data_IF_007332473031
#
_entry.id   IF_007332473031
#
_cell.length_a   1.000
_cell.length_b   1.000
_cell.length_c   1.000
_cell.angle_alpha   90.00
_cell.angle_beta   90.00
_cell.angle_gamma   90.00
#
_symmetry.space_group_name_H-M   'P 1'
#
loop_
_entity.id
_entity.type
_entity.pdbx_description
1 polymer ?
#
# COMPACT_ATOMS: atom_id res chain seq x y z
N UNK A 1 -17.17 -10.34 2.98
CA UNK A 1 -17.36 -9.02 2.89
C UNK A 1 -18.41 -8.09 1.98
N UNK A 2 -18.83 -9.31 1.35
CA UNK A 2 -20.20 -7.99 0.67
C UNK A 2 -21.32 -8.26 1.36
N UNK A 3 -21.37 -9.39 2.18
CA UNK A 3 -22.63 -9.38 3.66
C UNK A 3 -22.07 -8.47 4.51
N UNK A 4 -21.20 -7.85 4.62
CA UNK A 4 -20.57 -6.65 6.03
C UNK A 4 -21.15 -5.43 5.08
N UNK A 5 -20.58 -4.82 4.14
CA UNK A 5 -21.56 -4.16 3.14
C UNK A 5 -22.78 -4.19 3.59
N UNK A 6 -23.59 -5.04 2.80
CA UNK A 6 -25.39 -5.27 3.15
C UNK A 6 -25.48 -5.09 4.55
N UNK A 7 -24.94 -5.84 5.01
CA UNK A 7 -25.29 -5.25 6.76
C UNK A 7 -25.06 -3.93 7.26
N UNK A 8 -24.21 -3.08 7.03
CA UNK A 8 -24.00 -1.77 7.65
C UNK A 8 -25.10 -1.01 6.52
N UNK A 9 -25.05 -1.25 5.22
CA UNK A 9 -26.50 -0.64 4.50
C UNK A 9 -27.42 -0.59 5.70
N UNK A 10 -27.97 -1.76 5.21
CA UNK A 10 -29.47 -2.38 6.41
C UNK A 10 -29.63 -1.96 7.54
N UNK A 11 -28.56 -1.56 8.18
CA UNK A 11 -28.42 -0.99 9.81
C UNK A 11 -28.42 0.34 10.03
N UNK A 12 -28.26 1.33 8.82
CA UNK A 12 -28.07 2.86 9.07
C UNK A 12 -29.14 3.36 7.50
N UNK A 13 -29.99 4.45 8.42
CA UNK A 13 -30.73 5.05 7.30
C UNK A 13 -30.38 5.69 6.51
N UNK A 14 -29.91 6.06 5.28
CA UNK A 14 -29.46 6.76 4.40
C UNK A 14 -28.97 6.17 3.02
N UNK A 15 -28.52 7.46 2.48
CA UNK A 15 -28.13 6.73 0.91
C UNK A 15 -26.87 6.32 1.14
N UNK A 16 -26.37 5.09 0.92
CA UNK A 16 -24.63 4.78 1.29
C UNK A 16 -24.00 4.53 0.26
N UNK A 17 -22.70 5.59 -0.03
CA UNK A 17 -22.01 5.01 -1.18
C UNK A 17 -21.03 4.44 -0.32
N UNK A 18 -20.57 2.59 -1.46
CA UNK A 18 -19.51 2.56 -0.99
C UNK A 18 -18.58 2.54 -2.13
N UNK A 19 -17.39 3.45 -1.68
CA UNK A 19 -16.47 3.95 -2.48
C UNK A 19 -15.22 2.75 -2.76
N UNK A 20 -15.41 2.36 -4.09
CA UNK A 20 -13.93 1.21 -4.15
C UNK A 20 -12.63 1.56 -3.91
N UNK A 21 -12.74 3.17 -4.56
CA UNK A 21 -11.30 3.85 -4.86
C UNK A 21 -11.33 5.49 -4.29
N UNK A 22 -10.30 5.66 -3.72
CA UNK A 22 -9.83 7.36 -3.30
C UNK A 22 -9.93 8.08 -4.45
N UNK A 23 -9.47 7.97 -5.27
CA UNK A 23 -9.67 8.49 -6.28
C UNK A 23 -10.14 9.35 -7.44
N UNK A 24 -11.65 8.59 -7.30
CA UNK A 24 -13.22 8.97 -7.41
C UNK A 24 -13.82 9.93 -7.00
N UNK A 25 -12.99 10.06 -5.83
CA UNK A 25 -13.49 11.45 -4.50
C UNK A 25 -14.09 12.78 -5.19
N UNK A 26 -12.92 13.30 -6.33
CA UNK A 26 -13.18 13.94 -6.84
C UNK A 26 -14.26 14.59 -7.94
N UNK A 27 -14.33 13.38 -8.77
CA UNK A 27 -15.15 13.31 -9.82
C UNK A 27 -16.75 13.16 -8.99
N UNK A 28 -16.95 12.61 -7.69
CA UNK A 28 -18.20 12.48 -7.26
C UNK A 28 -18.31 14.01 -6.63
N UNK A 29 -17.29 14.34 -6.07
CA UNK A 29 -17.62 15.63 -5.37
C UNK A 29 -18.20 16.99 -6.61
N UNK A 30 -17.23 16.94 -7.61
CA UNK A 30 -17.53 17.52 -8.51
C UNK A 30 -19.41 17.29 -9.30
N UNK A 31 -19.43 16.12 -9.25
CA UNK A 31 -20.90 15.71 -9.70
C UNK A 31 -21.47 16.52 -8.58
N UNK A 32 -21.43 16.52 -7.81
CA UNK A 32 -22.36 16.76 -6.37
C UNK A 32 -22.68 18.63 -6.64
N UNK A 33 -21.31 18.80 -6.50
CA UNK A 33 -21.32 20.12 -6.63
C UNK A 33 -22.49 20.77 -7.72
N UNK A 34 -21.80 20.24 -8.82
CA UNK A 34 -22.78 20.56 -10.50
C UNK A 34 -23.99 19.83 -10.35
N UNK A 35 -24.46 19.42 -9.34
CA UNK A 35 -26.00 19.19 -9.01
C UNK A 35 -26.75 17.57 -10.12
N UNK A 36 -25.49 17.37 -11.02
CA UNK A 36 -25.84 15.98 -11.75
C UNK A 36 -25.52 14.94 -10.70
N UNK A 37 -26.23 14.12 -11.44
CA UNK A 37 -26.93 12.95 -11.38
C UNK A 37 -25.53 11.56 -10.95
N UNK A 38 -25.25 12.05 -9.62
CA UNK A 38 -24.14 10.59 -9.09
C UNK A 38 -24.18 9.27 -9.44
N UNK A 39 -25.53 8.90 -9.94
CA UNK A 39 -25.73 6.90 -10.43
C UNK A 39 -24.69 6.84 -11.38
N UNK A 40 -24.55 8.10 -12.30
CA UNK A 40 -23.55 8.55 -13.53
C UNK A 40 -22.08 7.59 -12.96
N UNK A 41 -21.71 8.05 -12.05
CA UNK A 41 -20.82 8.17 -11.80
C UNK A 41 -19.91 7.13 -11.89
N UNK A 42 -18.61 6.67 -12.49
CA UNK A 42 -17.96 5.31 -12.41
C UNK A 42 -17.66 4.65 -10.89
N UNK A 43 -17.41 3.51 -10.69
CA UNK A 43 -16.84 2.69 -9.38
C UNK A 43 -17.36 3.33 -8.06
N UNK A 44 -18.85 3.45 -8.33
CA UNK A 44 -19.77 3.62 -6.85
C UNK A 44 -20.68 3.08 -6.79
N UNK A 45 -21.07 2.13 -5.42
CA UNK A 45 -22.32 1.28 -5.55
C UNK A 45 -23.38 2.27 -4.52
N UNK A 46 -24.33 1.91 -4.64
CA UNK A 46 -25.28 2.61 -3.84
C UNK A 46 -26.49 1.65 -4.04
N UNK A 47 -27.23 1.77 -2.48
CA UNK A 47 -28.78 1.46 -2.55
C UNK A 47 -29.97 2.42 -2.53
N UNK A 48 -31.11 2.36 -3.46
CA UNK A 48 -32.01 3.42 -3.50
C UNK A 48 -32.41 3.62 -1.77
N UNK A 49 -33.43 4.64 -1.90
CA UNK A 49 -34.13 5.01 -0.60
C UNK A 49 -34.95 4.24 -0.56
N UNK A 50 -35.68 3.43 -0.34
CA UNK A 50 -36.14 2.41 -0.56
C UNK A 50 -35.51 1.20 0.44
N UNK A 51 -34.67 1.02 0.31
CA UNK A 51 -33.50 -0.42 0.86
C UNK A 51 -33.46 -1.44 -0.38
N UNK A 52 -34.57 -1.21 -1.51
CA UNK A 52 -34.66 -2.28 -2.01
C UNK A 52 -34.11 -2.83 -3.18
N UNK A 53 -33.34 -1.86 -3.98
CA UNK A 53 -32.26 -2.26 -4.92
C UNK A 53 -30.84 -1.77 -4.82
N UNK A 54 -30.03 -2.80 -4.62
CA UNK A 54 -28.60 -2.74 -5.05
C UNK A 54 -28.37 -2.08 -6.59
N UNK A 55 -27.23 -1.03 -6.74
CA UNK A 55 -26.65 -0.97 -7.91
C UNK A 55 -25.20 -0.41 -7.77
N UNK A 56 -24.79 -1.03 -8.65
CA UNK A 56 -23.02 -0.70 -8.75
C UNK A 56 -23.22 -0.27 -10.49
N UNK A 57 -22.50 0.98 -10.45
CA UNK A 57 -21.67 1.24 -11.52
C UNK A 57 -20.83 0.96 -12.42
N UNK A 58 -20.38 0.86 -13.76
CA UNK A 58 -19.56 0.42 -14.19
C UNK A 58 -18.19 1.03 -14.04
N UNK A 59 -17.64 -0.19 -13.88
CA UNK A 59 -16.05 -0.09 -12.98
C UNK A 59 -14.99 0.66 -14.31
N UNK A 60 -14.19 1.90 -13.73
CA UNK A 60 -13.40 2.82 -14.51
C UNK A 60 -11.99 2.36 -13.89
N UNK A 61 -11.10 2.18 -14.96
CA UNK A 61 -9.73 1.72 -15.11
C UNK A 61 -8.93 2.47 -14.27
N UNK A 62 -8.31 1.32 -13.53
CA UNK A 62 -7.18 2.00 -12.40
C UNK A 62 -6.61 3.12 -12.82
N UNK A 63 -6.11 4.03 -12.70
CA UNK A 63 -4.99 4.86 -12.88
C UNK A 63 -3.33 4.03 -12.98
N UNK A 64 -3.05 3.91 -14.23
CA UNK A 64 -1.58 3.48 -14.26
C UNK A 64 -0.67 3.61 -13.57
N UNK A 65 -0.17 5.22 -14.18
CA UNK A 65 1.00 5.82 -13.84
C UNK A 65 0.62 6.59 -12.33
N UNK A 66 1.53 5.96 -11.69
CA UNK A 66 1.21 6.51 -9.95
C UNK A 66 1.70 8.10 -9.97
N UNK A 67 2.96 7.78 -10.33
CA UNK A 67 3.76 9.21 -10.79
C UNK A 67 2.66 10.91 -10.88
N UNK A 68 1.38 10.29 -11.43
CA UNK A 68 0.30 11.45 -11.59
C UNK A 68 0.16 12.01 -10.32
N UNK A 69 0.26 11.07 -9.19
CA UNK A 69 -0.79 11.43 -8.17
C UNK A 69 0.20 12.05 -7.27
N UNK A 70 -0.49 13.22 -6.82
CA UNK A 70 0.33 13.99 -5.58
C UNK A 70 0.01 13.43 -4.20
N UNK A 71 0.96 14.04 -3.93
CA UNK A 71 2.08 13.25 -2.44
C UNK A 71 0.49 13.83 -1.69
N UNK A 72 0.57 12.41 -0.58
CA UNK A 72 -0.50 12.11 -0.02
C UNK A 72 -0.28 13.75 1.63
N UNK A 73 -1.44 14.64 1.83
CA UNK A 73 -1.69 15.95 2.28
C UNK A 73 -0.97 15.05 3.72
N UNK A 74 -0.02 16.28 4.28
CA UNK A 74 0.52 16.08 5.67
C UNK A 74 0.11 16.69 6.84
N UNK A 75 -1.04 17.56 6.35
CA UNK A 75 -1.78 18.41 7.58
C UNK A 75 -1.83 17.82 8.55
N UNK A 76 -2.46 16.98 9.00
CA UNK A 76 -2.86 15.44 10.03
C UNK A 76 -1.54 15.82 11.04
N UNK A 77 -0.44 15.33 9.82
CA UNK A 77 0.78 14.90 10.82
C UNK A 77 1.31 16.16 11.17
N UNK A 78 1.66 17.05 10.90
CA UNK A 78 2.01 18.43 11.09
C UNK A 78 1.19 19.22 12.15
N UNK A 79 -0.17 18.76 12.14
CA UNK A 79 -0.99 19.08 13.56
C UNK A 79 -0.37 18.10 14.54
N UNK A 80 -0.34 17.05 14.78
CA UNK A 80 -0.47 15.73 15.66
C UNK A 80 1.05 16.19 16.25
N UNK A 81 2.15 16.45 15.21
CA UNK A 81 3.34 16.96 15.39
C UNK A 81 3.43 18.46 16.10
N UNK A 82 2.93 19.27 15.97
CA UNK A 82 2.85 20.26 16.86
C UNK A 82 2.27 20.48 17.91
N UNK A 83 1.54 19.07 18.33
CA UNK A 83 -0.01 19.12 19.53
C UNK A 83 1.23 18.29 20.26
N UNK A 84 2.44 17.76 20.46
CA UNK A 84 2.78 16.08 20.76
C UNK A 84 1.83 15.14 20.51
N UNK A 85 1.14 15.02 19.48
CA UNK A 85 0.16 13.92 19.46
C UNK A 85 1.13 12.98 18.71
N UNK A 86 1.35 11.46 19.40
CA UNK A 86 1.34 10.68 18.64
C UNK A 86 1.08 10.08 17.47
N UNK A 87 1.93 9.83 15.96
CA UNK A 87 1.38 9.95 15.23
C UNK A 87 2.37 9.11 13.92
N UNK A 88 1.80 8.12 13.21
CA UNK A 88 2.47 7.52 11.94
C UNK A 88 2.75 8.08 10.91
N UNK A 89 3.40 8.36 9.94
CA UNK A 89 4.06 8.67 8.59
C UNK A 89 3.92 7.80 7.28
N UNK A 90 3.26 7.49 7.15
CA UNK A 90 3.07 6.34 5.87
C UNK A 90 3.89 7.17 4.30
N UNK A 91 3.76 6.09 3.34
CA UNK A 91 4.30 6.08 2.09
C UNK A 91 3.74 5.08 1.60
N UNK A 92 3.62 5.39 0.14
CA UNK A 92 3.80 3.87 -0.53
C UNK A 92 4.17 4.17 -1.98
N UNK A 93 5.31 3.31 -2.10
CA UNK A 93 6.24 3.16 -3.21
C UNK A 93 5.16 2.28 -4.34
N UNK A 94 4.10 1.68 -4.20
CA UNK A 94 3.51 0.51 -5.21
C UNK A 94 2.22 0.46 -4.32
N UNK A 95 1.36 0.02 -5.63
CA UNK A 95 -0.12 -0.46 -5.64
C UNK A 95 0.14 -1.48 -6.01
N UNK A 96 -0.22 -3.04 -5.30
CA UNK A 96 -0.70 -4.26 -5.73
C UNK A 96 0.51 -5.21 -5.42
N UNK A 97 0.12 -6.07 -5.15
CA UNK A 97 1.15 -7.74 -4.83
C UNK A 97 1.44 -8.31 -6.18
N UNK A 98 2.33 -9.27 -6.73
CA UNK A 98 2.40 -10.13 -7.22
C UNK A 98 2.27 -11.65 -6.72
N UNK A 99 2.24 -11.61 -5.73
CA UNK A 99 1.22 -13.09 -5.26
C UNK A 99 0.14 -13.39 -4.95
N UNK A 100 -0.26 -14.24 -5.20
CA UNK A 100 -1.74 -14.85 -5.07
C UNK A 100 -2.30 -15.57 -3.15
N UNK A 101 -1.61 -15.09 -2.61
CA UNK A 101 -1.45 -15.91 -1.45
C UNK A 101 -2.88 -16.03 -0.91
N UNK A 102 -3.48 -17.48 -0.48
CA UNK A 102 -5.42 -17.71 -0.70
C UNK A 102 -5.90 -17.11 0.73
N UNK A 103 -5.51 -16.31 1.61
CA UNK A 103 -5.68 -15.80 2.80
C UNK A 103 -5.84 -14.07 2.86
N UNK A 104 -4.95 -13.80 1.63
CA UNK A 104 -4.86 -12.40 1.56
C UNK A 104 -6.08 -11.79 0.76
N UNK A 105 -6.23 -10.71 1.52
CA UNK A 105 -7.80 -9.65 1.25
C UNK A 105 -6.62 -8.42 0.33
N UNK A 106 -5.21 -8.86 -0.17
CA UNK A 106 -4.33 -7.51 -0.25
C UNK A 106 -4.98 -7.34 -2.01
N UNK A 107 -4.71 -8.23 -2.71
CA UNK A 107 -5.47 -7.94 -3.88
C UNK A 107 -6.40 -7.27 -3.97
N UNK A 108 -7.45 -6.98 -3.24
CA UNK A 108 -8.91 -6.75 -3.63
C UNK A 108 -8.96 -5.01 -3.13
N UNK A 109 -7.61 -4.82 -2.44
CA UNK A 109 -7.35 -2.84 -1.66
C UNK A 109 -6.31 -2.41 -2.92
N UNK A 110 -5.16 -2.98 -2.92
CA UNK A 110 -3.92 -2.74 -3.40
C UNK A 110 -3.85 -3.15 -5.47
N UNK A 111 -4.55 -4.24 -5.16
CA UNK A 111 -4.63 -4.44 -6.89
C UNK A 111 -6.02 -4.76 -7.48
N UNK A 112 -6.71 -3.80 -7.12
CA UNK A 112 -8.32 -3.30 -7.23
C UNK A 112 -9.30 -4.76 -8.23
N UNK A 113 -8.70 -5.90 -7.13
CA UNK A 113 -9.44 -7.37 -7.46
C UNK A 113 -8.28 -8.04 -8.42
N UNK A 114 -7.70 -7.56 -9.04
CA UNK A 114 -6.79 -8.04 -9.74
C UNK A 114 -5.25 -8.95 -9.24
N UNK A 115 -5.42 -9.75 -8.66
CA UNK A 115 -4.20 -10.71 -8.56
C UNK A 115 -3.09 -10.19 -9.52
N UNK A 116 -1.54 -10.26 -9.29
CA UNK A 116 -0.42 -10.50 -9.88
C UNK A 116 -0.03 -8.88 -10.69
N UNK A 117 -1.23 -7.57 -10.34
CA UNK A 117 -1.23 -6.06 -10.97
C UNK A 117 -0.57 -5.31 -10.09
N UNK A 118 0.91 -5.11 -10.40
CA UNK A 118 1.45 -3.94 -9.70
C UNK A 118 1.60 -2.94 -10.36
N UNK A 119 1.23 -1.33 -9.85
CA UNK A 119 1.99 -0.23 -10.31
C UNK A 119 2.89 0.31 -9.55
N UNK A 120 3.42 0.87 -9.83
CA UNK A 120 4.94 1.30 -9.39
C UNK A 120 5.17 2.18 -8.74
N UNK A 121 5.53 3.58 -8.32
CA UNK A 121 6.22 4.91 -8.63
C UNK A 121 7.43 4.76 -9.03
N UNK A 122 8.11 6.35 -9.62
CA UNK A 122 9.48 6.43 -9.97
C UNK A 122 10.00 5.94 -8.91
N UNK A 123 11.16 5.49 -8.65
CA UNK A 123 11.97 5.51 -7.44
C UNK A 123 12.23 7.10 -7.28
N UNK A 124 12.64 8.29 -8.12
CA UNK A 124 12.56 9.53 -8.32
C UNK A 124 11.41 10.06 -7.71
N UNK A 125 9.82 9.43 -7.81
CA UNK A 125 8.95 10.57 -7.07
C UNK A 125 8.99 9.62 -5.77
N UNK A 126 8.92 8.83 -5.67
CA UNK A 126 9.02 8.15 -4.10
C UNK A 126 10.15 9.10 -2.93
N UNK A 127 11.23 8.97 -3.95
CA UNK A 127 12.60 9.99 -3.19
C UNK A 127 12.17 11.74 -3.01
N UNK A 128 11.64 12.12 -3.93
CA UNK A 128 10.95 12.96 -3.94
C UNK A 128 9.66 13.51 -3.16
N UNK A 129 9.15 12.72 -2.62
CA UNK A 129 8.23 12.40 -1.38
C UNK A 129 9.08 12.53 -0.12
N UNK A 130 9.81 11.68 0.03
CA UNK A 130 10.76 11.51 1.31
C UNK A 130 11.59 12.64 1.55
N UNK A 131 12.34 13.46 0.28
CA UNK A 131 12.35 14.31 0.58
C UNK A 131 11.56 15.94 1.45
N UNK A 132 10.43 15.65 0.74
CA UNK A 132 9.49 16.70 1.13
C UNK A 132 9.00 16.83 2.86
N UNK A 133 8.99 14.95 3.32
CA UNK A 133 9.04 14.94 4.57
C UNK A 133 10.11 15.13 5.65
N UNK A 134 11.31 15.71 5.39
CA UNK A 134 12.65 15.81 6.26
C UNK A 134 12.03 16.66 7.57
N UNK A 135 11.65 17.57 7.06
CA UNK A 135 11.24 18.35 8.06
C UNK A 135 10.76 18.15 9.20
N UNK A 136 9.33 16.70 9.01
CA UNK A 136 8.91 16.26 10.41
C UNK A 136 9.50 15.44 10.64
N UNK A 137 10.37 14.87 10.32
CA UNK A 137 11.61 13.60 10.97
C UNK A 137 12.77 14.80 11.12
N UNK A 138 13.15 15.48 11.23
CA UNK A 138 14.33 16.67 11.97
C UNK A 138 13.63 16.49 13.37
N UNK A 139 15.04 16.04 14.20
CA UNK A 139 15.07 15.69 15.93
C UNK A 139 13.91 15.37 16.10
N UNK A 140 13.43 14.73 15.45
CA UNK A 140 12.19 13.89 16.51
C UNK A 140 12.61 12.00 15.98
N UNK A 141 11.80 11.02 17.69
CA UNK A 141 12.00 9.57 17.06
C UNK A 141 11.10 9.02 16.19
N UNK A 142 10.59 9.31 14.82
CA UNK A 142 9.53 8.67 13.72
C UNK A 142 10.46 8.40 12.88
N UNK A 143 9.67 7.04 12.66
CA UNK A 143 9.95 5.97 11.69
C UNK A 143 8.76 6.35 10.33
N UNK A 144 9.32 6.45 9.17
CA UNK A 144 8.92 6.15 7.96
C UNK A 144 8.02 5.26 7.51
N UNK A 145 6.76 5.03 7.44
CA UNK A 145 6.02 3.39 7.19
C UNK A 145 6.02 3.07 5.67
N UNK A 146 6.87 2.64 5.01
CA UNK A 146 6.02 1.61 3.42
C UNK A 146 4.94 0.66 3.61
N UNK A 147 3.40 1.32 3.71
CA UNK A 147 2.57 0.32 3.24
C UNK A 147 2.23 -0.42 1.86
N UNK A 148 3.40 -0.64 1.35
CA UNK A 148 3.62 -1.26 0.31
C UNK A 148 3.24 -2.70 0.76
N UNK A 149 2.26 -3.77 -0.11
CA UNK A 149 1.99 -4.86 0.22
C UNK A 149 3.33 -6.12 0.01
N UNK A 150 4.54 -5.59 -0.34
CA UNK A 150 5.80 -6.23 -0.12
C UNK A 150 6.84 -5.20 -0.43
N UNK A 151 7.24 -4.40 -0.18
CA UNK A 151 8.48 -3.53 -0.33
C UNK A 151 9.22 -4.01 -1.24
N UNK A 152 9.66 -5.32 -1.62
CA UNK A 152 10.84 -5.75 -2.75
C UNK A 152 10.69 -7.09 -2.28
N UNK A 153 10.99 -7.36 -4.03
CA UNK A 153 10.85 -9.09 -4.25
C UNK A 153 11.94 -9.41 -5.29
N UNK A 154 12.04 -10.77 -5.61
CA UNK A 154 13.59 -11.32 -6.17
C UNK A 154 13.14 -10.85 -7.78
N UNK A 155 11.81 -10.75 -8.03
CA UNK A 155 12.39 -9.92 -9.69
C UNK A 155 12.96 -9.36 -9.87
N UNK A 156 14.04 -9.14 -11.27
CA UNK A 156 14.43 -8.21 -11.58
C UNK A 156 14.17 -6.55 -11.89
N UNK A 157 13.13 -6.53 -12.08
CA UNK A 157 12.10 -5.33 -11.99
C UNK A 157 12.47 -4.42 -10.84
N UNK A 158 12.33 -5.47 -9.43
CA UNK A 158 11.82 -5.04 -8.12
C UNK A 158 13.07 -4.78 -7.74
N UNK A 159 14.28 -5.55 -7.88
CA UNK A 159 15.74 -5.46 -7.97
C UNK A 159 16.00 -3.95 -8.54
N UNK A 160 16.26 -3.66 -9.56
CA UNK A 160 16.52 -2.76 -10.56
C UNK A 160 16.00 -1.37 -9.59
N UNK A 161 14.52 -1.22 -9.49
CA UNK A 161 13.65 -0.28 -8.77
C UNK A 161 14.37 0.01 -7.00
N UNK A 162 14.97 -1.07 -6.81
CA UNK A 162 15.49 -0.53 -5.18
C UNK A 162 16.63 -0.55 -5.56
N UNK A 163 17.78 -0.64 -6.10
CA UNK A 163 19.03 -0.39 -6.22
C UNK A 163 18.70 1.72 -7.39
N UNK A 164 17.94 1.83 -8.13
CA UNK A 164 17.70 2.68 -8.32
C UNK A 164 17.13 3.87 -7.07
N UNK A 165 16.50 3.49 -6.21
CA UNK A 165 16.19 4.00 -4.89
C UNK A 165 17.11 4.43 -3.90
N UNK A 166 18.05 3.20 -4.09
CA UNK A 166 19.42 3.64 -2.74
C UNK A 166 20.32 4.53 -3.48
N UNK A 167 20.28 4.48 -4.86
CA UNK A 167 21.30 5.70 -5.90
C UNK A 167 20.90 6.49 -5.31
N UNK A 168 19.74 6.98 -5.30
CA UNK A 168 18.89 8.34 -5.33
C UNK A 168 18.92 8.93 -3.92
N UNK A 169 18.89 8.25 -3.10
CA UNK A 169 19.15 8.46 -1.59
C UNK A 169 20.40 8.67 -1.35
N UNK A 170 21.49 8.01 -1.57
CA UNK A 170 22.85 8.29 -1.46
C UNK A 170 23.27 9.66 -2.11
N UNK A 171 22.73 9.88 -3.31
CA UNK A 171 22.91 11.04 -3.73
C UNK A 171 22.55 12.32 -3.13
N UNK A 172 21.39 12.12 -2.75
CA UNK A 172 21.07 13.44 -2.13
C UNK A 172 21.33 13.65 -0.50
N UNK A 173 22.46 12.58 -0.49
CA UNK A 173 22.74 12.29 1.72
C UNK A 173 21.36 12.22 2.35
N UNK A 174 20.09 11.45 1.52
CA UNK A 174 18.98 11.44 2.38
C UNK A 174 18.88 10.43 3.60
N UNK A 175 18.74 10.36 4.47
CA UNK A 175 18.45 9.05 5.64
C UNK A 175 17.31 9.77 6.45
N UNK A 176 16.35 8.84 6.17
CA UNK A 176 15.10 9.38 7.03
C UNK A 176 14.77 7.48 7.17
N UNK A 177 14.97 6.99 8.94
CA UNK A 177 14.43 5.97 9.02
C UNK A 177 13.44 5.31 8.51
N UNK A 178 13.25 4.37 8.29
CA UNK A 178 12.08 3.83 7.53
C UNK A 178 12.20 2.22 7.76
N UNK A 179 10.68 1.66 7.78
CA UNK A 179 10.28 0.03 7.62
C UNK A 179 9.55 0.28 6.82
N UNK A 180 9.46 -1.39 6.61
CA UNK A 180 8.44 -1.80 5.61
C UNK A 180 8.23 -3.46 5.58
N UNK A 181 7.09 -3.51 4.98
CA UNK A 181 6.63 -4.82 4.75
C UNK A 181 7.18 -5.64 3.33
N UNK A 182 7.73 -6.80 3.95
CA UNK A 182 8.87 -7.88 3.18
C UNK A 182 8.42 -9.24 3.57
N UNK A 183 8.49 -10.07 2.10
CA UNK A 183 8.11 -11.65 2.43
C UNK A 183 9.45 -12.26 2.81
N UNK A 184 9.25 -13.66 3.18
CA UNK A 184 10.40 -13.78 3.99
C UNK A 184 11.06 -14.55 2.45
N UNK A 185 10.79 -14.72 2.11
CA UNK A 185 11.36 -15.22 0.15
C UNK A 185 11.46 -14.00 -0.49
N UNK A 186 12.01 -12.93 -0.10
CA UNK A 186 12.24 -11.67 -0.60
C UNK A 186 13.55 -11.78 -0.82
N UNK A 187 14.30 -12.15 0.27
CA UNK A 187 16.24 -12.02 0.31
C UNK A 187 16.36 -13.36 0.30
N UNK A 188 17.73 -13.23 -0.52
CA UNK A 188 18.89 -14.83 -0.53
C UNK A 188 19.99 -14.22 0.53
N UNK A 189 19.99 -14.90 1.95
CA UNK A 189 21.05 -14.09 2.42
C UNK A 189 22.62 -14.16 1.90
N UNK A 190 22.71 -15.50 1.36
CA UNK A 190 24.17 -15.01 0.85
C UNK A 190 24.38 -15.02 -0.60
N UNK A 191 23.04 -14.13 -1.49
CA UNK A 191 23.85 -13.55 -2.38
C UNK A 191 22.82 -11.97 -2.60
N UNK A 192 21.86 -11.59 -1.60
CA UNK A 192 21.70 -10.33 -1.63
C UNK A 192 22.12 -9.75 -0.08
N UNK A 193 23.25 -10.39 0.92
CA UNK A 193 23.95 -9.56 1.67
C UNK A 193 24.53 -7.85 1.36
N UNK A 194 25.05 -7.63 0.17
CA UNK A 194 25.39 -6.87 -0.43
C UNK A 194 24.35 -5.19 -0.33
N UNK A 195 23.01 -6.22 -0.97
CA UNK A 195 21.62 -5.14 -0.75
C UNK A 195 21.08 -5.08 0.42
N UNK A 196 20.82 -5.80 0.95
CA UNK A 196 20.57 -5.65 2.58
C UNK A 196 21.46 -4.91 3.32
N UNK A 197 22.64 -4.86 3.41
CA UNK A 197 23.33 -3.75 4.12
C UNK A 197 23.18 -2.18 3.17
N UNK A 198 22.99 -2.24 2.02
CA UNK A 198 22.89 -0.85 1.28
C UNK A 198 21.36 -0.80 1.99
N UNK A 199 20.54 -1.11 1.93
CA UNK A 199 19.09 -1.02 2.19
C UNK A 199 19.26 -0.28 3.94
N UNK A 200 20.08 -1.18 4.60
CA UNK A 200 19.73 -0.54 6.24
C UNK A 200 20.76 1.19 6.20
N UNK A 201 22.22 0.73 5.05
CA UNK A 201 22.79 2.34 5.42
C UNK A 201 22.32 3.63 5.00
N UNK A 202 21.16 3.07 4.19
CA UNK A 202 20.24 3.70 3.50
C UNK A 202 18.80 4.50 4.28
N UNK A 203 18.51 3.48 5.70
CA UNK A 203 17.96 3.87 6.99
C UNK A 203 16.60 2.68 6.89
N UNK A 204 16.77 1.51 6.05
CA UNK A 204 16.06 0.37 6.37
C UNK A 204 16.49 0.08 8.15
N UNK A 205 15.36 0.18 8.93
CA UNK A 205 15.77 -0.01 10.41
C UNK A 205 14.62 -0.76 11.24
N UNK A 206 13.76 -1.54 10.19
CA UNK A 206 12.99 -2.62 10.37
C UNK A 206 12.30 -2.93 9.24
N UNK A 207 11.51 -4.16 9.83
CA UNK A 207 11.05 -5.35 8.64
C UNK A 207 9.62 -5.75 9.25
N UNK A 208 8.37 -6.30 8.68
CA UNK A 208 7.51 -7.11 9.13
C UNK A 208 7.68 -8.40 8.02
N UNK A 209 8.10 -9.23 8.40
CA UNK A 209 8.84 -10.52 7.68
C UNK A 209 6.88 -11.35 7.73
N UNK A 210 6.45 -11.86 6.58
CA UNK A 210 5.26 -12.30 6.13
C UNK A 210 6.27 -13.99 5.97
N UNK A 211 5.92 -14.61 7.81
CA UNK A 211 6.20 -15.80 7.34
C UNK A 211 4.86 -16.62 7.23
N UNK A 212 4.06 -16.82 7.96
CA UNK A 212 2.69 -17.20 8.14
C UNK A 212 2.51 -18.53 8.62
N UNK A 213 3.04 -19.56 7.99
CA UNK A 213 3.37 -20.41 8.77
C UNK A 213 4.60 -21.17 9.24
N UNK A 214 4.94 -22.73 9.96
CA UNK A 214 6.23 -23.03 10.16
C UNK A 214 5.87 -24.77 8.78
N UNK A 215 4.98 -24.94 8.24
CA UNK A 215 4.79 -26.08 8.10
C UNK A 215 4.34 -26.06 6.77
N UNK A 216 4.86 -27.50 5.79
CA UNK A 216 4.70 -27.34 4.51
C UNK A 216 3.30 -26.89 4.29
N UNK A 217 2.29 -27.80 4.47
CA UNK A 217 0.96 -28.24 4.29
C UNK A 217 0.15 -26.91 4.61
N UNK A 218 0.37 -26.23 5.61
CA UNK A 218 -0.62 -25.21 5.36
C UNK A 218 0.44 -23.66 5.02
N UNK A 219 1.42 -23.80 4.60
CA UNK A 219 2.48 -22.90 3.98
C UNK A 219 1.57 -23.31 1.88
N UNK A 220 1.33 -24.44 2.20
CA UNK A 220 0.41 -24.85 0.41
C UNK A 220 -0.65 -24.42 0.47
N UNK A 221 -1.71 -24.62 1.44
CA UNK A 221 -2.81 -24.08 2.13
C UNK A 221 -3.24 -22.56 1.63
N UNK A 222 -1.80 -21.98 2.22
CA UNK A 222 -1.93 -20.26 1.45
C UNK A 222 -1.46 -20.03 0.78
N UNK A 223 -1.27 -21.29 -0.43
CA UNK A 223 -0.69 -20.40 -1.45
C UNK A 223 0.50 -19.60 -1.40
N UNK A 224 1.61 -20.21 -0.32
CA UNK A 224 2.59 -19.05 -0.06
C UNK A 224 3.91 -19.18 -0.89
N UNK A 225 3.94 -20.03 -2.01
CA UNK A 225 5.31 -20.41 -2.94
C UNK A 225 6.25 -20.76 -2.27
N UNK A 226 6.10 -20.93 -0.97
CA UNK A 226 7.53 -21.15 0.06
C UNK A 226 7.35 -22.64 0.46
N UNK A 227 8.56 -23.13 0.74
CA UNK A 227 8.65 -24.37 1.90
C UNK A 227 9.00 -23.47 3.28
N UNK A 228 9.30 -24.59 4.22
CA UNK A 228 9.43 -24.12 5.50
C UNK A 228 10.95 -24.45 5.68
N UNK A 229 11.83 -24.13 6.44
CA UNK A 229 13.38 -24.13 6.55
C UNK A 229 13.09 -25.63 7.82
N UNK A 230 13.93 -26.83 7.74
CA UNK A 230 13.87 -27.38 8.75
C UNK A 230 14.58 -26.81 10.30
N UNK A 231 13.79 -26.67 10.93
CA UNK A 231 14.51 -25.94 12.28
C UNK A 231 15.35 -27.36 12.51
N UNK A 232 16.55 -26.81 12.21
CA UNK A 232 17.74 -27.71 12.76
C UNK A 232 17.98 -26.39 13.88
N UNK A 233 17.88 -26.67 15.32
CA UNK A 233 18.22 -26.23 16.93
C UNK A 233 19.33 -26.47 16.80
N UNK A 234 20.49 -25.37 16.33
CA UNK A 234 21.69 -25.57 16.76
C UNK A 234 21.55 -25.13 18.40
#
# INVERSE_FOLDING_TARGET
>A
MFFLCIYIIKHFDGIFYIYKYFFYFRTQVNTIENNEDIRKVKNISFIDKNGKKFTRTNDESSITILDTIAFAARDVAISAIKKNIPIEIGILAERGCPFSCSFCNGDRFFSNGKVGLIRRRSPLNVVNEMMSLTPLFKNKELILHFYDATFITRSADSRAWIDEFCSLLEERNLKIPFDAFIRSDSFDFDRDEELINRLVNNGLIGTYVGLEAGDDDTLQLYNKGIKSIPIHYR
#
